data_IF_805816640371
#
_entry.id   IF_805816640371
#
_cell.length_a   1.000
_cell.length_b   1.000
_cell.length_c   1.000
_cell.angle_alpha   90.00
_cell.angle_beta   90.00
_cell.angle_gamma   90.00
#
_symmetry.space_group_name_H-M   'P 1'
#
loop_
_entity.id
_entity.type
_entity.pdbx_description
1 polymer ?
#
# COMPACT_ATOMS: atom_id res chain seq x y z
N UNK A 1 16.01 -0.50 -11.50
CA UNK A 1 15.81 1.23 -12.13
C UNK A 1 16.37 1.83 -10.77
N UNK A 2 15.64 1.92 -9.21
CA UNK A 2 16.73 2.20 -8.38
C UNK A 2 18.63 2.48 -8.26
N UNK A 3 18.76 1.17 -7.86
CA UNK A 3 20.12 0.94 -7.62
C UNK A 3 21.22 1.04 -8.60
N UNK A 4 20.78 1.69 -10.41
CA UNK A 4 21.29 2.22 -11.60
C UNK A 4 21.75 3.71 -11.59
N UNK A 5 20.34 4.76 -11.57
CA UNK A 5 20.35 5.88 -11.76
C UNK A 5 20.20 6.47 -10.42
N UNK A 6 19.99 6.30 -9.02
CA UNK A 6 20.31 6.95 -8.11
C UNK A 6 21.81 7.60 -7.89
N UNK A 7 22.68 6.08 -7.78
CA UNK A 7 24.54 6.08 -7.75
C UNK A 7 24.77 7.36 -9.33
N UNK A 8 24.71 6.72 -10.19
CA UNK A 8 24.62 7.62 -11.37
C UNK A 8 24.76 9.03 -11.21
N UNK A 9 23.00 9.36 -10.58
CA UNK A 9 23.16 11.17 -10.80
C UNK A 9 23.92 11.52 -9.73
N UNK A 10 23.97 10.64 -8.62
CA UNK A 10 24.57 11.49 -7.35
C UNK A 10 26.10 11.05 -7.96
N UNK A 11 27.19 10.73 -8.58
CA UNK A 11 27.92 10.11 -8.74
C UNK A 11 28.22 12.01 -9.75
N UNK A 12 27.44 11.84 -10.49
CA UNK A 12 27.65 12.80 -11.82
C UNK A 12 27.06 13.99 -11.18
N UNK A 13 26.31 14.30 -10.77
CA UNK A 13 26.10 15.75 -9.48
C UNK A 13 27.58 15.99 -8.99
N UNK A 14 28.11 15.35 -8.05
CA UNK A 14 29.41 15.62 -7.38
C UNK A 14 30.32 15.68 -8.60
N UNK A 15 30.60 14.84 -9.49
CA UNK A 15 31.41 15.12 -10.66
C UNK A 15 31.44 16.72 -11.08
N UNK A 16 29.98 16.88 -11.71
CA UNK A 16 30.11 18.10 -11.99
C UNK A 16 30.17 19.09 -11.12
N UNK A 17 30.21 19.26 -10.04
CA UNK A 17 30.34 20.39 -8.39
C UNK A 17 31.64 20.43 -8.94
N UNK A 18 32.46 19.12 -8.80
CA UNK A 18 33.65 19.30 -8.58
C UNK A 18 34.71 20.18 -9.51
N UNK A 19 33.93 20.25 -11.03
CA UNK A 19 34.25 20.72 -12.14
C UNK A 19 34.24 22.07 -12.20
N UNK A 20 33.32 23.16 -10.79
CA UNK A 20 32.77 23.80 -11.20
C UNK A 20 31.75 23.95 -11.99
N UNK A 21 30.78 23.13 -13.04
CA UNK A 21 30.20 23.12 -13.30
C UNK A 21 28.36 23.28 -12.61
N UNK A 22 27.76 24.42 -13.39
CA UNK A 22 26.48 24.95 -12.83
C UNK A 22 25.68 24.08 -12.74
N UNK A 23 25.31 23.33 -11.47
CA UNK A 23 24.26 22.06 -11.50
C UNK A 23 22.78 22.47 -11.47
N UNK A 24 23.16 24.15 -11.74
CA UNK A 24 21.41 24.78 -11.36
C UNK A 24 20.72 24.66 -13.04
N UNK A 25 21.63 24.49 -14.12
CA UNK A 25 21.12 24.01 -15.52
C UNK A 25 19.83 23.40 -15.75
N UNK A 26 18.77 24.25 -16.02
CA UNK A 26 17.62 23.93 -16.37
C UNK A 26 17.30 22.15 -16.99
N UNK A 27 18.52 22.21 -17.74
CA UNK A 27 18.45 20.50 -18.41
C UNK A 27 18.63 19.49 -17.46
N UNK A 28 19.62 19.71 -16.46
CA UNK A 28 19.74 18.59 -15.42
C UNK A 28 18.41 18.79 -14.31
N UNK A 29 17.84 19.56 -14.08
CA UNK A 29 16.80 20.02 -13.36
C UNK A 29 15.95 18.84 -13.85
N UNK A 30 15.44 19.24 -15.49
CA UNK A 30 14.43 18.17 -15.98
C UNK A 30 14.73 17.05 -16.21
N UNK A 31 15.80 16.84 -16.15
CA UNK A 31 16.24 15.18 -16.32
C UNK A 31 16.18 14.73 -14.78
N UNK A 32 16.86 15.24 -13.96
CA UNK A 32 16.35 14.67 -12.71
C UNK A 32 14.96 14.15 -12.22
N UNK A 33 13.93 15.58 -12.62
CA UNK A 33 12.20 15.73 -11.92
C UNK A 33 11.86 14.45 -13.01
N UNK A 34 12.35 14.55 -14.07
CA UNK A 34 11.59 13.29 -15.17
C UNK A 34 11.95 11.93 -14.32
N UNK A 35 13.37 11.54 -14.46
CA UNK A 35 13.68 10.36 -13.46
C UNK A 35 12.74 10.29 -12.23
N UNK A 36 12.95 11.15 -10.85
CA UNK A 36 12.04 11.31 -9.77
C UNK A 36 10.38 10.56 -10.19
N UNK A 37 10.09 11.24 -11.03
CA UNK A 37 8.47 11.36 -11.43
C UNK A 37 8.40 10.02 -12.51
N UNK A 38 8.81 9.35 -13.12
CA UNK A 38 9.07 8.55 -13.36
C UNK A 38 9.42 6.84 -12.40
N UNK A 39 10.44 7.61 -11.66
CA UNK A 39 10.44 6.31 -10.06
C UNK A 39 8.89 6.73 -9.41
N UNK A 40 8.50 7.46 -9.18
CA UNK A 40 7.53 7.68 -8.62
C UNK A 40 6.42 6.49 -8.68
N UNK A 41 5.86 6.61 -10.19
CA UNK A 41 4.97 6.14 -10.89
C UNK A 41 5.01 4.82 -11.00
N UNK A 42 6.49 4.54 -11.47
CA UNK A 42 6.71 2.88 -11.00
C UNK A 42 6.89 2.55 -10.01
N UNK A 43 7.25 2.65 -8.93
CA UNK A 43 7.29 2.59 -7.41
C UNK A 43 6.08 2.24 -6.50
N UNK A 44 5.06 3.44 -6.60
CA UNK A 44 4.42 4.23 -5.46
C UNK A 44 2.63 3.17 -6.59
N UNK A 45 3.28 3.78 -7.91
CA UNK A 45 1.61 3.70 -8.52
C UNK A 45 0.87 4.49 -8.22
N UNK A 46 -0.28 4.32 -8.78
CA UNK A 46 -1.69 5.29 -8.68
C UNK A 46 -1.94 5.84 -7.12
N UNK A 47 -2.47 6.26 -6.68
CA UNK A 47 -2.68 6.78 -5.24
C UNK A 47 -3.99 5.69 -4.77
N UNK A 48 -4.47 5.72 -4.16
CA UNK A 48 -5.61 4.55 -3.91
C UNK A 48 -6.85 5.24 -4.08
N UNK A 49 -7.50 5.63 -4.95
CA UNK A 49 -8.77 6.48 -4.54
C UNK A 49 -10.02 5.20 -4.74
N UNK A 50 -11.40 5.92 -3.67
CA UNK A 50 -12.38 5.01 -3.49
C UNK A 50 -12.99 4.47 -5.33
N UNK A 51 -13.19 3.57 -5.59
CA UNK A 51 -13.66 3.82 -6.68
C UNK A 51 -14.26 4.24 -7.44
N UNK A 52 -13.90 5.26 -8.65
CA UNK A 52 -14.92 6.69 -8.93
C UNK A 52 -16.34 6.17 -9.29
N UNK A 53 -17.34 7.01 -8.78
CA UNK A 53 -18.62 6.25 -9.51
C UNK A 53 -18.81 5.80 -10.84
N UNK A 54 -19.10 4.39 -11.48
CA UNK A 54 -18.94 4.41 -12.71
C UNK A 54 -20.10 4.86 -13.03
N UNK A 55 -20.16 5.85 -14.63
CA UNK A 55 -21.40 6.22 -15.02
C UNK A 55 -21.96 5.38 -15.37
N UNK A 56 -23.32 5.77 -14.96
CA UNK A 56 -24.61 5.09 -14.95
C UNK A 56 -24.52 4.18 -16.38
N UNK A 57 -24.07 2.89 -16.21
CA UNK A 57 -24.60 2.27 -17.50
C UNK A 57 -26.06 2.27 -17.59
N UNK A 58 -26.44 2.30 -19.08
CA UNK A 58 -27.79 2.32 -18.88
C UNK A 58 -28.37 0.69 -19.12
N UNK A 59 -27.67 -0.18 -18.59
CA UNK A 59 -28.41 -1.36 -18.63
C UNK A 59 -28.97 -1.76 -17.26
N UNK A 60 -30.22 -1.50 -17.21
CA UNK A 60 -31.22 -1.92 -16.40
C UNK A 60 -31.33 -4.02 -15.34
N UNK A 61 -30.56 -4.27 -15.95
CA UNK A 61 -29.95 -5.73 -15.74
C UNK A 61 -29.67 -6.32 -14.70
N UNK A 62 -28.58 -5.57 -14.02
CA UNK A 62 -27.66 -6.44 -13.09
C UNK A 62 -27.12 -5.08 -11.60
N UNK A 63 -27.79 -5.97 -10.38
CA UNK A 63 -27.81 -5.19 -9.30
C UNK A 63 -26.31 -5.12 -9.34
N UNK A 64 -25.77 -4.49 -8.42
CA UNK A 64 -24.04 -4.65 -8.22
C UNK A 64 -23.74 -5.50 -7.49
N UNK A 65 -22.99 -6.32 -8.15
CA UNK A 65 -22.86 -7.77 -7.16
C UNK A 65 -22.28 -7.69 -5.68
N UNK A 66 -22.50 -8.02 -4.83
CA UNK A 66 -22.29 -7.51 -3.44
C UNK A 66 -20.25 -8.28 -3.67
N UNK A 67 -19.44 -7.05 -3.38
CA UNK A 67 -17.91 -7.62 -2.68
C UNK A 67 -17.87 -8.60 -2.55
N UNK A 68 -17.52 -9.74 -3.32
CA UNK A 68 -16.93 -11.26 -3.21
C UNK A 68 -15.44 -11.06 -2.30
N UNK A 69 -16.00 -11.07 -0.95
CA UNK A 69 -14.42 -11.48 -0.26
C UNK A 69 -14.08 -13.38 -0.77
N UNK A 70 -12.74 -12.85 -0.82
CA UNK A 70 -11.81 -14.08 -1.09
C UNK A 70 -12.39 -15.31 -0.48
N UNK A 71 -11.45 -16.26 -0.79
CA UNK A 71 -11.93 -17.81 -0.62
C UNK A 71 -10.32 -18.15 -0.14
N UNK A 72 -10.57 -18.89 1.36
CA UNK A 72 -9.55 -19.48 1.98
C UNK A 72 -9.20 -20.91 0.93
N UNK A 73 -7.89 -21.20 0.99
CA UNK A 73 -7.40 -22.25 -0.01
C UNK A 73 -7.52 -23.82 0.57
N UNK A 74 -7.39 -23.92 2.07
CA UNK A 74 -7.59 -25.17 2.78
C UNK A 74 -9.02 -25.71 2.36
N UNK A 75 -8.81 -26.98 2.54
CA UNK A 75 -10.51 -28.11 2.27
C UNK A 75 -10.97 -28.32 3.41
N UNK A 76 -10.70 -28.43 4.31
CA UNK A 76 -10.73 -28.77 5.84
C UNK A 76 -12.21 -28.20 6.05
N UNK A 77 -13.30 -28.85 7.08
CA UNK A 77 -14.37 -28.73 7.93
C UNK A 77 -14.62 -27.39 7.75
N UNK A 78 -13.80 -26.68 8.79
CA UNK A 78 -13.58 -25.66 9.49
C UNK A 78 -13.46 -24.17 8.40
N UNK A 79 -12.76 -24.48 7.39
CA UNK A 79 -12.06 -23.44 6.11
C UNK A 79 -13.52 -23.41 5.46
N UNK A 80 -14.14 -24.82 4.85
CA UNK A 80 -15.42 -25.00 4.08
C UNK A 80 -16.49 -24.01 4.76
N UNK A 81 -17.06 -23.79 6.19
CA UNK A 81 -17.46 -23.03 7.03
C UNK A 81 -17.25 -21.67 6.61
N UNK A 82 -16.42 -21.12 7.05
CA UNK A 82 -15.65 -19.82 6.72
C UNK A 82 -15.80 -19.78 5.16
N UNK A 83 -15.23 -20.15 4.23
CA UNK A 83 -15.76 -19.87 2.97
C UNK A 83 -17.34 -19.31 2.87
N UNK A 84 -18.35 -20.44 3.33
CA UNK A 84 -19.41 -20.34 2.91
C UNK A 84 -19.92 -18.89 4.09
N UNK A 85 -19.74 -18.74 5.10
CA UNK A 85 -19.44 -16.96 5.52
C UNK A 85 -18.81 -15.92 4.86
N UNK A 86 -17.92 -16.11 4.41
CA UNK A 86 -16.96 -15.33 3.04
C UNK A 86 -17.90 -14.81 2.06
N UNK A 87 -18.57 -16.23 0.87
CA UNK A 87 -19.52 -15.59 0.52
C UNK A 87 -20.88 -15.02 1.05
N UNK A 88 -21.27 -15.07 1.98
CA UNK A 88 -22.43 -15.03 2.77
C UNK A 88 -22.26 -12.77 2.72
N UNK A 89 -22.74 -11.92 1.87
CA UNK A 89 -22.87 -11.09 2.11
C UNK A 89 -24.03 -9.94 3.03
N UNK A 90 -24.34 -10.81 3.71
CA UNK A 90 -25.43 -10.04 4.49
C UNK A 90 -25.07 -10.18 6.41
N UNK A 91 -23.98 -11.48 6.23
CA UNK A 91 -23.52 -11.42 7.38
C UNK A 91 -21.89 -10.93 7.52
N UNK A 92 -21.77 -10.10 8.54
CA UNK A 92 -20.46 -9.17 8.62
C UNK A 92 -19.67 -9.76 9.42
N UNK A 93 -19.90 -10.80 10.72
CA UNK A 93 -19.54 -11.28 11.54
C UNK A 93 -19.97 -13.04 11.50
N UNK A 94 -19.11 -13.80 11.79
CA UNK A 94 -18.89 -14.73 11.99
C UNK A 94 -18.11 -15.31 13.46
N UNK A 95 -18.56 -15.85 14.65
CA UNK A 95 -18.33 -16.66 15.65
C UNK A 95 -18.07 -18.46 15.82
N UNK A 96 -17.19 -18.47 16.17
CA UNK A 96 -16.58 -19.83 16.05
C UNK A 96 -16.20 -20.41 17.58
N UNK A 97 -17.09 -21.22 18.15
CA UNK A 97 -16.48 -22.21 19.37
C UNK A 97 -15.72 -23.03 18.75
N UNK A 98 -14.76 -23.24 18.82
CA UNK A 98 -13.79 -24.16 18.27
C UNK A 98 -12.89 -24.56 19.60
N UNK A 99 -11.68 -25.23 19.88
CA UNK A 99 -10.19 -25.48 20.41
C UNK A 99 -9.14 -24.39 19.67
N UNK A 100 -8.56 -23.97 20.70
CA UNK A 100 -7.03 -23.38 20.31
C UNK A 100 -6.33 -23.59 19.07
N UNK A 101 -6.24 -24.63 18.44
CA UNK A 101 -5.31 -25.33 17.67
C UNK A 101 -6.15 -25.01 16.23
N UNK A 102 -7.79 -25.33 16.59
CA UNK A 102 -9.11 -25.00 14.83
C UNK A 102 -8.78 -23.28 15.05
N UNK A 103 -8.93 -22.71 16.31
CA UNK A 103 -8.65 -21.10 15.97
C UNK A 103 -7.46 -20.32 15.29
N UNK A 104 -6.66 -21.10 15.73
CA UNK A 104 -5.37 -20.48 15.23
C UNK A 104 -5.00 -21.04 13.84
N UNK A 105 -5.61 -22.16 13.71
CA UNK A 105 -5.64 -23.00 11.77
C UNK A 105 -6.46 -21.43 10.89
N UNK A 106 -7.46 -21.08 11.76
CA UNK A 106 -8.62 -20.19 10.69
C UNK A 106 -7.67 -19.22 10.44
N UNK A 107 -7.46 -18.06 12.06
CA UNK A 107 -6.67 -17.36 11.78
C UNK A 107 -5.37 -17.16 10.53
N UNK A 108 -4.50 -18.52 10.82
CA UNK A 108 -3.54 -18.24 10.42
C UNK A 108 -3.97 -18.57 8.26
N UNK A 109 -4.84 -19.50 8.27
CA UNK A 109 -5.61 -19.61 6.68
C UNK A 109 -6.38 -18.30 6.32
N UNK A 110 -7.02 -16.80 7.16
CA UNK A 110 -7.44 -15.59 6.92
C UNK A 110 -5.64 -15.09 6.27
N UNK A 111 -4.97 -14.67 7.14
CA UNK A 111 -3.41 -14.46 6.96
C UNK A 111 -2.66 -14.90 6.06
N UNK A 112 -2.83 -16.20 5.83
CA UNK A 112 -2.20 -16.42 4.11
C UNK A 112 -2.74 -16.41 3.20
N UNK A 113 -4.50 -16.53 2.84
CA UNK A 113 -5.02 -16.17 1.69
C UNK A 113 -5.23 -14.42 1.83
N UNK A 114 -4.74 -13.76 2.42
CA UNK A 114 -4.76 -11.71 2.35
C UNK A 114 -6.09 -11.56 2.52
N UNK A 115 -7.07 -12.24 3.34
CA UNK A 115 -8.59 -12.28 3.24
C UNK A 115 -8.85 -11.19 4.23
N UNK A 116 -9.28 -9.80 3.99
CA UNK A 116 -9.46 -8.75 4.46
C UNK A 116 -10.74 -8.74 5.50
N UNK A 117 -10.06 -9.62 6.59
CA UNK A 117 -11.10 -9.90 8.27
C UNK A 117 -10.29 -9.48 9.12
N UNK A 118 -10.83 -9.13 9.69
CA UNK A 118 -10.31 -8.72 11.66
C UNK A 118 -10.67 -10.22 12.36
N UNK A 119 -9.85 -10.78 13.22
CA UNK A 119 -9.77 -12.01 13.81
C UNK A 119 -9.45 -11.22 15.63
N UNK A 120 -10.71 -11.82 16.10
CA UNK A 120 -10.87 -11.64 17.58
C UNK A 120 -10.97 -13.08 18.19
N UNK A 121 -10.36 -12.80 19.32
CA UNK A 121 -10.46 -13.82 20.59
C UNK A 121 -11.50 -13.09 21.78
N UNK A 122 -12.70 -13.22 21.59
CA UNK A 122 -13.34 -12.85 23.19
C UNK A 122 -13.27 -14.28 23.86
N UNK A 123 -13.47 -13.65 25.43
CA UNK A 123 -13.91 -14.19 26.26
C UNK A 123 -15.31 -14.34 27.14
N UNK A 124 -15.84 -15.24 26.39
CA UNK A 124 -17.42 -15.19 27.02
C UNK A 124 -17.79 -16.62 28.49
N UNK A 125 -17.83 -16.38 29.33
CA UNK A 125 -18.24 -17.38 30.36
C UNK A 125 -17.42 -18.77 30.79
N UNK A 126 -15.71 -18.50 30.58
CA UNK A 126 -14.67 -19.77 30.37
C UNK A 126 -14.96 -20.36 29.48
N UNK A 127 -15.45 -19.49 28.18
CA UNK A 127 -15.37 -20.47 26.58
C UNK A 127 -14.31 -19.21 25.94
N UNK A 128 -13.51 -19.39 24.81
CA UNK A 128 -12.67 -19.17 24.02
C UNK A 128 -13.66 -18.68 22.86
N UNK A 129 -13.83 -17.43 22.58
CA UNK A 129 -15.03 -17.79 20.72
C UNK A 129 -14.05 -17.30 20.08
N UNK A 130 -13.36 -17.33 18.75
CA UNK A 130 -13.09 -16.63 17.58
C UNK A 130 -14.30 -16.51 16.80
N UNK A 131 -14.22 -14.45 17.22
CA UNK A 131 -14.90 -13.47 16.30
C UNK A 131 -14.45 -13.20 14.81
N UNK A 132 -14.53 -13.52 14.10
CA UNK A 132 -14.01 -13.31 12.36
C UNK A 132 -14.71 -12.15 11.95
N UNK A 133 -14.39 -10.67 11.74
CA UNK A 133 -15.16 -9.70 11.23
C UNK A 133 -14.83 -9.33 9.70
N UNK A 134 -15.37 -9.22 8.80
CA UNK A 134 -15.01 -8.80 7.82
C UNK A 134 -14.90 -7.24 7.13
N UNK A 135 -14.11 -7.02 7.03
CA UNK A 135 -13.42 -5.74 7.12
C UNK A 135 -14.05 -4.81 5.58
N UNK A 136 -14.84 -3.55 6.39
CA UNK A 136 -15.98 -2.63 5.13
C UNK A 136 -14.44 -2.34 4.04
N UNK A 137 -15.23 -1.40 3.09
CA UNK A 137 -14.44 -1.40 1.77
C UNK A 137 -13.85 0.01 2.26
N UNK A 138 -14.29 0.99 3.31
CA UNK A 138 -13.66 1.97 3.82
C UNK A 138 -12.84 1.49 4.68
N UNK A 139 -12.46 0.97 5.43
CA UNK A 139 -11.28 0.46 6.17
C UNK A 139 -10.11 -0.20 5.30
N UNK A 140 -10.51 -0.85 4.16
CA UNK A 140 -9.67 -1.65 3.41
C UNK A 140 -8.88 -0.19 2.44
N UNK A 141 -9.60 0.53 2.37
CA UNK A 141 -9.07 1.11 1.15
C UNK A 141 -8.08 2.80 2.10
N UNK A 142 -8.65 2.81 3.30
CA UNK A 142 -7.56 3.28 4.55
C UNK A 142 -6.51 2.81 4.64
N UNK A 143 -6.37 1.26 4.81
CA UNK A 143 -5.17 0.38 4.93
C UNK A 143 -4.31 0.75 3.79
N UNK A 144 -4.86 0.88 2.09
CA UNK A 144 -4.16 1.02 1.31
C UNK A 144 -3.87 2.14 1.09
N UNK A 145 -4.82 3.31 1.32
CA UNK A 145 -3.81 4.81 1.48
C UNK A 145 -2.71 4.94 2.60
N UNK A 146 -2.70 4.08 4.04
CA UNK A 146 -1.85 4.19 4.79
C UNK A 146 -0.68 3.22 4.22
N UNK A 147 -0.49 2.79 3.43
CA UNK A 147 0.22 1.72 2.96
C UNK A 147 1.33 2.36 1.64
N UNK A 148 0.27 3.09 1.17
CA UNK A 148 0.81 3.82 0.15
C UNK A 148 1.66 5.12 0.19
N UNK A 149 1.18 5.99 1.24
CA UNK A 149 2.11 6.65 2.05
C UNK A 149 2.92 6.40 2.95
N UNK A 150 3.04 5.32 3.80
CA UNK A 150 4.55 4.62 3.66
C UNK A 150 5.39 4.20 3.00
N UNK A 151 5.06 3.75 1.77
CA UNK A 151 5.96 3.94 0.61
C UNK A 151 6.92 4.98 0.47
N UNK A 152 5.72 6.02 -0.01
CA UNK A 152 5.89 7.45 -0.18
C UNK A 152 6.75 8.03 0.60
N UNK A 153 6.49 8.01 1.63
CA UNK A 153 7.92 8.60 2.39
C UNK A 153 9.12 7.65 2.52
N UNK A 154 8.97 6.30 2.58
CA UNK A 154 10.46 5.10 2.52
C UNK A 154 11.28 5.77 0.88
N UNK A 155 10.10 5.93 0.05
CA UNK A 155 11.13 6.38 -1.20
C UNK A 155 11.55 7.66 -1.16
N UNK A 156 11.25 8.60 -0.90
CA UNK A 156 11.46 10.11 -0.41
C UNK A 156 12.71 10.46 0.63
N UNK A 157 12.52 9.45 2.11
CA UNK A 157 13.49 9.54 2.38
C UNK A 157 14.98 9.08 2.12
N UNK A 158 14.85 7.29 1.14
CA UNK A 158 15.92 7.10 0.75
C UNK A 158 16.57 8.13 -0.21
N UNK A 159 16.06 8.91 -1.09
CA UNK A 159 16.82 10.12 -1.51
C UNK A 159 17.63 10.95 -1.10
N UNK A 160 16.78 11.51 0.08
CA UNK A 160 18.07 11.79 1.06
C UNK A 160 19.18 11.45 1.45
N UNK A 161 18.91 10.58 2.04
CA UNK A 161 19.95 9.16 1.93
C UNK A 161 21.28 9.18 1.16
N UNK A 162 20.97 8.90 -0.12
CA UNK A 162 21.75 8.33 -1.11
C UNK A 162 21.99 9.36 -1.67
N UNK A 163 21.70 10.76 -1.56
CA UNK A 163 21.93 12.29 -2.25
C UNK A 163 22.33 13.23 -0.57
N UNK A 164 23.75 14.05 -1.24
CA UNK A 164 24.16 14.90 -0.63
C UNK A 164 22.86 15.83 -0.74
N UNK A 165 22.37 16.30 0.43
CA UNK A 165 21.48 17.42 0.34
C UNK A 165 21.82 18.41 -0.66
N UNK A 166 22.82 19.19 -0.33
CA UNK A 166 23.63 20.35 -0.84
C UNK A 166 23.44 20.34 -2.51
N UNK A 167 23.51 19.32 -2.77
CA UNK A 167 24.03 18.98 -4.59
C UNK A 167 22.61 18.69 -4.79
N UNK A 168 21.59 17.50 -4.22
CA UNK A 168 20.39 17.53 -4.42
C UNK A 168 19.48 18.98 -4.70
N UNK A 169 19.85 19.90 -3.79
CA UNK A 169 19.11 20.92 -3.85
C UNK A 169 18.79 21.64 -4.92
N UNK A 170 20.83 21.96 -4.96
CA UNK A 170 21.47 22.30 -6.03
C UNK A 170 20.36 21.98 -7.16
N UNK A 171 20.60 20.94 -7.72
CA UNK A 171 19.93 19.97 -9.09
C UNK A 171 18.80 20.13 -9.47
N UNK A 172 18.08 20.26 -8.31
CA UNK A 172 15.99 20.28 -8.30
C UNK A 172 15.85 21.54 -8.14
N UNK A 173 16.36 22.44 -7.39
CA UNK A 173 15.97 24.11 -7.22
C UNK A 173 14.87 23.91 -5.89
N UNK A 174 15.06 25.23 -5.65
CA UNK A 174 14.56 25.08 -3.72
C UNK A 174 13.26 24.37 -3.73
N UNK A 175 12.58 24.82 -5.10
CA UNK A 175 10.87 24.33 -4.85
C UNK A 175 10.41 22.52 -4.70
N UNK A 176 11.16 22.16 -5.82
CA UNK A 176 11.41 20.84 -5.81
C UNK A 176 11.83 20.35 -4.62
N UNK A 177 12.55 21.08 -4.13
CA UNK A 177 13.81 19.89 -3.33
C UNK A 177 12.80 19.82 -1.85
N UNK A 178 12.09 21.27 -1.62
CA UNK A 178 11.10 21.29 -0.46
C UNK A 178 10.03 20.42 -0.68
N UNK A 179 9.54 19.96 -1.70
CA UNK A 179 8.50 19.16 -2.21
C UNK A 179 8.71 17.82 -1.78
N UNK A 180 10.52 17.44 -2.20
CA UNK A 180 10.76 15.87 -1.83
C UNK A 180 10.77 15.73 -0.18
N UNK A 181 11.43 16.85 0.42
CA UNK A 181 11.78 16.60 2.27
C UNK A 181 9.94 16.41 2.84
N UNK A 182 9.47 17.28 2.33
CA UNK A 182 8.33 17.68 2.80
C UNK A 182 7.17 16.13 2.70
N UNK A 183 7.53 15.20 1.14
CA UNK A 183 7.25 13.89 0.79
C UNK A 183 7.76 12.97 2.14
N UNK A 184 9.15 13.29 2.08
CA UNK A 184 9.85 12.56 3.13
C UNK A 184 9.33 12.48 4.93
N UNK A 185 8.87 13.52 4.73
CA UNK A 185 8.26 14.12 6.37
C UNK A 185 9.34 14.43 7.11
N UNK A 186 10.40 15.47 6.41
CA UNK A 186 11.38 15.88 7.39
C UNK A 186 11.43 17.71 6.59
#
# INVERSE_FOLDING_TARGET
MRGFWMPFLSGLARALASRSVPLNTTSYQQLTQELIKRWDEQVLGSYPAAPSPRPPRSDRSRSPSPPRFGEVSCSCKDCKHLNRFLRDNYRNVARYNVDQDRRQHLEESIKDDKIPCTCATEEQESAQILVIKKKSKDVILQERIHEWEKQQKTLYASLNEEFEPEHLKTILGDEEFARIRSLAGM
#
